data_IF_322208891206
#
_entry.id   IF_322208891206
#
_cell.length_a   1.000
_cell.length_b   1.000
_cell.length_c   1.000
_cell.angle_alpha   90.00
_cell.angle_beta   90.00
_cell.angle_gamma   90.00
#
_symmetry.space_group_name_H-M   'P 1'
#
loop_
_entity.id
_entity.type
_entity.pdbx_description
1 polymer ?
#
# COMPACT_ATOMS: atom_id res chain seq x y z
N UNK A 1 -1.68 20.52 1.23
CA UNK A 1 -1.17 19.17 1.65
C UNK A 1 -2.08 18.05 0.77
N UNK A 2 -1.63 17.35 -0.15
CA UNK A 2 -2.03 16.52 -0.99
C UNK A 2 -2.71 15.40 0.02
N UNK A 3 -3.55 14.52 -0.51
CA UNK A 3 -4.34 13.06 0.21
C UNK A 3 -4.29 12.08 -1.29
N UNK A 4 -3.96 11.25 -1.05
CA UNK A 4 -3.61 9.84 -2.15
C UNK A 4 -4.31 8.83 -1.66
N UNK A 5 -5.31 8.42 -2.52
CA UNK A 5 -6.12 6.90 -2.07
C UNK A 5 -4.56 5.98 -2.64
N UNK A 6 -4.04 4.95 -2.23
CA UNK A 6 -3.35 3.83 -2.83
C UNK A 6 -3.86 2.49 -2.71
N UNK A 7 -3.77 1.73 -4.09
CA UNK A 7 -4.43 0.36 -3.60
C UNK A 7 -2.98 -0.65 -2.99
N UNK A 8 -2.77 -1.55 -2.36
CA UNK A 8 -2.23 -2.67 -2.19
C UNK A 8 -1.63 -2.80 -3.53
N UNK A 9 -1.78 -3.03 -4.49
CA UNK A 9 -1.23 -3.62 -5.87
C UNK A 9 0.07 -2.26 -6.23
N UNK A 10 -0.91 -1.67 -5.93
CA UNK A 10 0.01 -0.14 -5.97
C UNK A 10 1.04 0.65 -5.62
N UNK A 11 1.78 -0.19 -3.87
CA UNK A 11 2.25 0.49 -3.27
C UNK A 11 3.96 0.18 -3.86
N UNK A 12 4.11 1.30 -3.73
CA UNK A 12 5.78 1.36 -4.08
C UNK A 12 6.86 1.27 -2.69
N UNK A 13 7.99 0.36 -2.90
CA UNK A 13 8.63 0.27 -1.62
C UNK A 13 8.75 1.79 -1.03
N UNK A 14 8.97 2.77 -1.26
CA UNK A 14 8.78 3.60 -0.18
C UNK A 14 7.33 3.81 1.03
N UNK A 15 6.21 3.78 0.06
CA UNK A 15 5.27 3.83 0.89
C UNK A 15 5.12 2.03 1.67
N UNK A 16 5.54 1.47 1.45
CA UNK A 16 5.49 0.49 2.36
C UNK A 16 6.50 0.73 3.67
N UNK A 17 7.88 1.27 2.88
CA UNK A 17 8.43 1.21 4.07
C UNK A 17 8.08 2.35 5.52
N UNK A 18 7.40 3.16 4.66
CA UNK A 18 6.79 4.18 6.15
C UNK A 18 5.46 3.52 6.61
N UNK A 19 4.67 2.26 6.15
CA UNK A 19 3.97 1.33 7.00
C UNK A 19 4.85 0.77 7.99
N UNK A 20 5.65 -0.11 7.53
CA UNK A 20 6.75 -0.72 8.36
C UNK A 20 6.97 0.21 9.63
N UNK A 21 7.72 1.37 9.53
CA UNK A 21 7.94 2.27 10.09
C UNK A 21 6.94 2.99 10.75
N UNK A 22 5.79 2.86 11.02
CA UNK A 22 4.98 3.50 11.30
C UNK A 22 4.25 2.70 12.24
N UNK A 23 4.01 1.32 11.52
CA UNK A 23 3.09 0.09 12.44
C UNK A 23 4.44 -1.12 12.44
N UNK A 24 5.68 -1.19 13.19
CA UNK A 24 6.08 -1.92 13.21
C UNK A 24 5.67 -3.62 14.01
N UNK A 25 4.67 -3.19 14.95
CA UNK A 25 3.70 -4.15 15.57
C UNK A 25 2.73 -4.88 15.23
N UNK A 26 2.47 -4.06 13.38
CA UNK A 26 1.11 -4.38 13.03
C UNK A 26 0.31 -2.68 13.06
N UNK A 27 -0.73 -2.72 12.64
CA UNK A 27 -1.79 -2.05 13.12
C UNK A 27 -3.10 -2.67 13.15
N UNK A 28 -3.96 -2.18 14.48
CA UNK A 28 -5.41 -2.24 14.69
C UNK A 28 -6.59 -1.84 14.26
N UNK A 29 -7.52 -2.61 14.74
CA UNK A 29 -8.77 -1.79 13.89
C UNK A 29 -8.99 -0.22 14.71
N UNK A 30 -8.24 0.59 15.27
CA UNK A 30 -8.32 2.10 15.65
C UNK A 30 -7.33 2.53 14.58
N UNK A 31 -6.69 2.18 14.01
CA UNK A 31 -5.88 2.88 12.57
C UNK A 31 -6.98 3.13 11.64
N UNK A 32 -7.79 2.12 11.57
CA UNK A 32 -8.65 1.82 10.05
C UNK A 32 -9.19 3.27 10.46
N UNK A 33 -9.35 3.79 8.66
CA UNK A 33 -10.07 4.79 8.44
C UNK A 33 -11.45 4.27 7.16
N UNK A 34 -12.37 4.13 8.22
CA UNK A 34 -13.92 3.78 7.12
C UNK A 34 -14.19 5.05 6.52
N UNK A 35 -14.70 4.95 5.19
CA UNK A 35 -15.40 6.14 4.51
C UNK A 35 -16.19 5.80 2.97
N UNK A 36 -16.96 6.84 2.84
CA UNK A 36 -17.77 5.59 1.85
C UNK A 36 -17.24 7.23 0.17
N UNK A 37 -17.07 6.62 -0.54
CA UNK A 37 -16.33 7.00 -1.78
C UNK A 37 -17.92 7.77 -2.60
N UNK A 38 -17.52 8.21 -3.62
CA UNK A 38 -18.37 9.07 -4.22
C UNK A 38 -19.52 8.32 -5.34
N UNK A 39 -19.22 6.57 -4.88
CA UNK A 39 -20.03 5.65 -5.31
C UNK A 39 -20.58 5.04 -4.19
N UNK A 40 -20.61 5.53 -2.98
CA UNK A 40 -21.26 5.19 -2.18
C UNK A 40 -20.47 3.53 -1.24
N UNK A 41 -19.30 3.35 -1.77
CA UNK A 41 -18.66 2.71 -1.82
C UNK A 41 -17.42 2.41 -0.41
N UNK A 42 -17.99 1.74 0.88
CA UNK A 42 -17.29 1.85 1.77
C UNK A 42 -15.94 1.27 1.95
N UNK A 43 -15.05 2.47 1.99
CA UNK A 43 -13.68 2.28 1.53
C UNK A 43 -12.79 1.99 2.98
N UNK A 44 -11.98 1.57 3.07
CA UNK A 44 -11.40 1.04 4.94
C UNK A 44 -9.78 1.22 4.09
N UNK A 45 -9.48 2.24 5.16
CA UNK A 45 -7.24 2.50 5.03
C UNK A 45 -6.71 3.36 5.83
N UNK A 46 -5.90 2.12 6.04
CA UNK A 46 -4.72 3.25 6.89
C UNK A 46 -3.78 4.04 6.77
N UNK A 47 -3.94 5.62 7.54
CA UNK A 47 -2.92 6.36 7.05
C UNK A 47 -1.22 6.55 7.25
N UNK A 48 -0.77 6.57 6.17
CA UNK A 48 0.72 7.41 6.95
C UNK A 48 1.10 8.37 6.15
N UNK A 49 1.73 9.32 6.28
CA UNK A 49 2.06 10.92 6.38
C UNK A 49 3.39 11.17 6.31
N UNK A 50 3.74 11.34 4.92
CA UNK A 50 4.98 12.00 4.50
C UNK A 50 4.91 13.32 4.98
N UNK A 51 6.00 14.27 4.67
CA UNK A 51 6.18 16.25 4.91
C UNK A 51 5.11 16.94 4.10
N UNK A 52 4.75 16.65 2.85
CA UNK A 52 3.65 17.11 1.91
C UNK A 52 2.72 16.18 1.31
N UNK A 53 2.59 15.35 2.12
CA UNK A 53 1.55 13.93 1.27
C UNK A 53 1.02 13.36 2.32
N UNK A 54 -0.60 13.02 2.65
CA UNK A 54 -1.01 12.20 3.05
C UNK A 54 -1.48 11.09 2.25
N UNK A 55 -1.16 9.80 2.53
CA UNK A 55 -1.31 8.48 2.22
C UNK A 55 -2.39 7.59 3.07
N UNK A 56 -3.51 7.55 2.01
CA UNK A 56 -4.43 6.35 2.31
C UNK A 56 -4.53 5.29 1.72
N UNK A 57 -3.75 4.77 2.20
CA UNK A 57 -3.64 2.68 1.90
C UNK A 57 -4.73 1.87 1.74
N UNK A 58 -5.47 1.69 1.26
CA UNK A 58 -6.88 0.86 1.03
C UNK A 58 -6.44 -0.66 1.48
N UNK A 59 -7.07 -1.21 2.59
CA UNK A 59 -7.24 -2.34 3.44
C UNK A 59 -8.15 -3.10 2.56
N UNK A 60 -7.13 -3.85 1.42
CA UNK A 60 -8.71 -5.09 1.26
C UNK A 60 -8.33 -6.20 2.58
N UNK A 61 -9.24 -7.12 1.88
CA UNK A 61 -9.05 -8.42 2.38
C UNK A 61 -7.54 -9.12 1.95
N UNK A 62 -7.15 -9.04 1.35
CA UNK A 62 -6.07 -9.32 0.37
C UNK A 62 -4.85 -8.49 1.34
N UNK A 63 -4.64 -7.25 1.23
CA UNK A 63 -3.29 -6.91 2.07
C UNK A 63 -2.91 -7.17 3.73
N UNK A 64 -4.17 -7.77 4.56
CA UNK A 64 -3.95 -8.89 5.60
C UNK A 64 -3.43 -10.01 5.50
N UNK A 65 -3.31 -10.67 3.97
CA UNK A 65 -3.23 -11.70 4.16
C UNK A 65 -1.79 -11.35 3.46
N UNK A 66 -1.37 -10.72 2.30
CA UNK A 66 0.05 -10.36 2.00
C UNK A 66 0.89 -9.71 2.97
N UNK A 67 0.37 -9.30 4.10
CA UNK A 67 1.41 -9.06 5.07
C UNK A 67 1.89 -10.41 6.04
N UNK A 68 0.70 -11.02 6.27
CA UNK A 68 1.16 -12.13 6.84
C UNK A 68 1.84 -13.31 6.62
N UNK A 69 1.90 -13.07 4.93
CA UNK A 69 2.82 -13.91 4.00
C UNK A 69 3.89 -13.06 3.23
N UNK A 70 4.73 -11.81 3.71
CA UNK A 70 5.29 -10.84 3.27
C UNK A 70 6.99 -11.87 2.54
N UNK A 71 7.01 -12.61 4.21
CA UNK A 71 8.28 -13.20 4.00
C UNK A 71 8.55 -14.03 2.56
N UNK A 72 7.70 -14.80 2.23
CA UNK A 72 7.36 -15.65 1.07
C UNK A 72 7.57 -14.86 -0.20
N UNK A 73 6.56 -13.77 -0.52
CA UNK A 73 6.21 -12.95 -1.47
C UNK A 73 7.59 -12.25 -1.89
N UNK A 74 8.17 -11.71 -1.47
CA UNK A 74 9.83 -11.07 -1.36
C UNK A 74 10.34 -12.01 -2.69
N UNK A 75 10.55 -13.29 -2.40
CA UNK A 75 11.23 -14.21 -3.26
C UNK A 75 10.44 -14.31 -4.95
N UNK A 76 9.27 -14.10 -4.67
CA UNK A 76 8.62 -13.74 -6.32
C UNK A 76 8.23 -12.48 -6.54
N UNK A 77 8.62 -11.27 -6.28
CA UNK A 77 8.37 -10.16 -6.84
C UNK A 77 10.13 -9.52 -7.56
N UNK A 78 11.16 -10.68 -6.99
CA UNK A 78 12.29 -10.26 -7.69
C UNK A 78 12.58 -10.64 -9.20
N UNK A 79 11.63 -11.52 -9.87
CA UNK A 79 11.30 -12.14 -11.46
C UNK A 79 10.55 -11.36 -12.51
N UNK A 80 9.62 -10.11 -11.68
CA UNK A 80 9.15 -9.48 -12.63
C UNK A 80 9.69 -7.96 -13.04
N UNK A 81 10.63 -7.68 -12.96
CA UNK A 81 11.43 -6.35 -13.24
C UNK A 81 12.65 -6.86 -14.19
N UNK A 82 12.33 -7.22 -15.37
CA UNK A 82 12.87 -7.13 -16.41
C UNK A 82 12.54 -5.88 -17.13
N UNK A 83 13.37 -4.51 -17.77
CA UNK A 83 13.23 -3.35 -18.55
C UNK A 83 13.55 -4.15 -20.06
N UNK A 84 11.97 -4.65 -20.45
CA UNK A 84 11.94 -4.78 -21.80
C UNK A 84 11.69 -3.57 -23.14
N UNK A 85 13.06 -3.40 -23.57
CA UNK A 85 12.45 -2.70 -24.85
C UNK A 85 12.24 -1.45 -24.83
N UNK A 86 12.92 -0.36 -24.12
CA UNK A 86 12.91 0.75 -25.84
C UNK A 86 14.19 0.71 -26.73
N UNK A 87 14.41 -0.19 -27.38
CA UNK A 87 15.23 0.29 -28.75
C UNK A 87 14.61 0.53 -29.71
N UNK A 88 14.24 2.10 -30.41
CA UNK A 88 13.77 2.21 -31.41
C UNK A 88 14.86 2.90 -32.19
N UNK A 89 15.55 1.92 -32.61
CA UNK A 89 16.13 2.34 -34.35
C UNK A 89 15.52 3.06 -35.03
#
# INVERSE_FOLDING_TARGET
MKRIIVDYRKLTKEILSLLVEKYPDGYGDKDIISFKNARNELIEAIEVKTKNTIYLVKISTSLANTMENFDDIIEEIDEEITPEDQKND
#
